data_IF_939036804912
#
_entry.id   IF_939036804912
#
_cell.length_a   1.000
_cell.length_b   1.000
_cell.length_c   1.000
_cell.angle_alpha   90.00
_cell.angle_beta   90.00
_cell.angle_gamma   90.00
#
_symmetry.space_group_name_H-M   'P 1'
#
loop_
_entity.id
_entity.type
_entity.pdbx_description
1 polymer ?
#
# COMPACT_ATOMS: atom_id res chain seq x y z
N UNK A 1 -13.75 8.33 -11.15
CA UNK A 1 -12.81 8.64 -10.55
C UNK A 1 -11.24 8.77 -10.90
N UNK A 2 -10.45 10.31 -10.42
CA UNK A 2 -9.29 10.33 -11.38
C UNK A 2 -8.68 9.38 -10.39
N UNK A 3 -7.07 9.16 -11.16
CA UNK A 3 -5.91 8.25 -10.65
C UNK A 3 -5.66 8.39 -9.31
N UNK A 4 -4.71 9.83 -9.12
CA UNK A 4 -4.95 10.74 -7.92
C UNK A 4 -6.32 10.20 -6.74
N UNK A 5 -7.56 10.64 -7.12
CA UNK A 5 -8.35 10.09 -5.56
C UNK A 5 -8.60 8.55 -5.80
N UNK A 6 -7.90 7.77 -6.61
CA UNK A 6 -7.76 6.69 -6.36
C UNK A 6 -7.01 5.94 -5.27
N UNK A 7 -5.80 6.94 -5.09
CA UNK A 7 -4.43 6.75 -4.69
C UNK A 7 -4.98 7.16 -3.13
N UNK A 8 -5.60 8.25 -2.96
CA UNK A 8 -5.92 8.95 -1.71
C UNK A 8 -7.03 7.69 -1.59
N UNK A 9 -7.94 7.53 -1.78
CA UNK A 9 -8.90 6.49 -1.44
C UNK A 9 -8.14 5.25 -0.80
N UNK A 10 -7.11 4.81 -1.28
CA UNK A 10 -7.07 3.39 -1.08
C UNK A 10 -5.82 3.88 0.49
N UNK A 11 -5.17 4.85 0.18
CA UNK A 11 -4.06 5.22 1.27
C UNK A 11 -4.95 5.92 2.72
N UNK A 12 -6.37 6.25 2.31
CA UNK A 12 -7.21 7.06 3.71
C UNK A 12 -7.99 5.08 4.08
N UNK A 13 -8.35 4.64 3.12
CA UNK A 13 -8.60 3.25 3.83
C UNK A 13 -7.54 2.39 4.55
N UNK A 14 -6.22 2.53 4.06
CA UNK A 14 -5.11 1.92 5.17
C UNK A 14 -5.17 2.91 6.42
N UNK A 15 -5.22 4.01 6.41
CA UNK A 15 -4.95 5.09 7.43
C UNK A 15 -6.27 4.79 8.66
N UNK A 16 -7.25 4.41 7.68
CA UNK A 16 -8.61 4.22 8.85
C UNK A 16 -8.55 2.80 9.30
N UNK A 17 -7.45 1.94 8.74
CA UNK A 17 -7.83 0.08 8.93
C UNK A 17 -8.51 -0.62 8.49
N UNK A 18 -9.31 -0.08 7.60
CA UNK A 18 -10.59 -0.30 7.06
C UNK A 18 -10.01 -1.95 5.91
N UNK A 19 -9.91 -2.42 6.89
CA UNK A 19 -9.70 -3.94 5.64
C UNK A 19 -10.66 -4.16 4.80
N UNK A 20 -11.78 -4.63 4.45
CA UNK A 20 -13.24 -4.43 3.91
C UNK A 20 -12.46 -3.04 2.42
N UNK A 21 -12.54 -1.78 3.29
CA UNK A 21 -12.01 -0.56 2.37
C UNK A 21 -11.56 -0.69 1.58
N UNK A 22 -9.95 -0.99 1.99
CA UNK A 22 -8.53 -1.82 1.77
C UNK A 22 -8.66 -2.47 0.21
N UNK A 23 -9.39 -3.23 0.47
CA UNK A 23 -9.98 -5.14 -0.62
C UNK A 23 -10.52 -4.41 -1.45
N UNK A 24 -11.60 -3.52 -1.19
CA UNK A 24 -12.62 -2.54 -2.56
C UNK A 24 -11.62 -2.13 -3.42
N UNK A 25 -10.41 -1.45 -3.07
CA UNK A 25 -9.49 -0.47 -4.00
C UNK A 25 -8.21 -1.35 -5.03
N UNK A 26 -8.61 -3.26 -4.15
CA UNK A 26 -7.26 -3.16 -4.87
C UNK A 26 -7.57 -4.40 -5.80
N UNK A 27 -6.70 -4.87 -6.82
CA UNK A 27 -7.01 -5.55 -8.13
C UNK A 27 -6.65 -7.04 -7.92
N UNK A 28 -8.09 -8.01 -8.15
CA UNK A 28 -7.42 -9.52 -7.90
C UNK A 28 -6.11 -9.94 -8.06
N UNK A 29 -5.15 -10.09 -9.67
CA UNK A 29 -4.25 -10.05 -9.53
C UNK A 29 -2.82 -9.52 -8.85
N UNK A 30 -3.33 -8.68 -7.98
CA UNK A 30 -2.23 -7.77 -6.95
C UNK A 30 -0.99 -8.54 -6.66
N UNK A 31 -0.12 -7.43 -6.60
CA UNK A 31 1.35 -7.99 -6.24
C UNK A 31 1.99 -7.28 -5.19
N UNK A 32 2.17 -7.82 -3.99
CA UNK A 32 3.57 -6.87 -2.98
C UNK A 32 4.70 -7.41 -2.89
N UNK A 33 5.93 -6.29 -3.16
CA UNK A 33 6.85 -6.97 -2.81
C UNK A 33 6.96 -6.06 -1.20
N UNK A 34 7.77 -6.89 -0.10
CA UNK A 34 7.81 -6.17 1.11
C UNK A 34 9.28 -5.50 0.93
N UNK A 35 9.55 -4.67 2.52
CA UNK A 35 11.37 -4.57 2.19
C UNK A 35 12.32 -5.43 2.32
N UNK A 36 12.14 -6.56 2.31
CA UNK A 36 12.54 -7.98 3.15
C UNK A 36 12.70 -8.31 1.67
N UNK A 37 11.66 -8.41 0.41
CA UNK A 37 11.96 -9.47 -0.62
C UNK A 37 10.93 -10.29 -0.39
N UNK A 38 9.88 -10.60 0.27
CA UNK A 38 9.34 -11.28 0.92
C UNK A 38 7.86 -10.71 -0.78
N UNK A 39 7.29 -11.73 -1.65
CA UNK A 39 6.55 -11.44 -2.60
C UNK A 39 5.11 -12.11 -2.32
N UNK A 40 4.03 -11.25 -2.05
CA UNK A 40 2.63 -12.07 -1.80
C UNK A 40 2.26 -11.55 -3.06
N UNK A 41 0.96 -12.50 -3.38
CA UNK A 41 0.40 -12.55 -5.05
C UNK A 41 -0.85 -13.01 -4.34
N UNK A 42 -2.03 -11.98 -4.96
CA UNK A 42 -3.58 -12.09 -4.89
C UNK A 42 -3.86 -11.60 -3.99
N UNK A 43 -5.42 -11.75 -3.66
CA UNK A 43 -6.11 -10.94 -3.22
C UNK A 43 -6.24 -11.31 -2.07
N UNK A 44 -6.05 -12.71 -1.43
CA UNK A 44 -6.15 -13.80 -0.02
C UNK A 44 -4.76 -13.72 0.52
N UNK A 45 -3.70 -13.64 0.24
CA UNK A 45 -2.60 -13.51 0.54
C UNK A 45 -2.10 -11.54 1.01
N UNK A 46 -2.92 -10.98 0.45
CA UNK A 46 -2.80 -9.35 0.30
C UNK A 46 -4.17 -9.53 2.10
N UNK A 47 -5.28 -10.17 2.05
CA UNK A 47 -6.17 -9.80 2.81
C UNK A 47 -5.45 -10.09 4.21
N UNK A 48 -4.88 -11.24 4.28
CA UNK A 48 -4.25 -11.93 5.47
C UNK A 48 -3.51 -11.37 6.20
N UNK A 49 -2.43 -10.85 5.06
CA UNK A 49 -1.59 -10.05 5.75
C UNK A 49 -1.75 -8.39 5.98
N UNK A 50 -3.03 -7.52 5.57
CA UNK A 50 -3.49 -6.61 5.96
C UNK A 50 -4.28 -6.55 7.22
N UNK A 51 -4.82 -7.70 7.68
CA UNK A 51 -5.90 -8.10 8.52
C UNK A 51 -5.32 -8.39 9.81
N UNK A 52 -3.67 -8.57 9.56
CA UNK A 52 -2.42 -8.70 10.77
C UNK A 52 -2.17 -7.39 11.27
N UNK A 53 -1.63 -6.70 10.20
CA UNK A 53 -0.92 -5.45 10.20
C UNK A 53 -2.42 -4.46 10.59
N UNK A 54 -3.56 -4.11 9.87
CA UNK A 54 -4.16 -3.75 10.59
C UNK A 54 -4.91 -3.68 12.01
N UNK A 55 -4.40 -5.16 12.69
CA UNK A 55 -4.62 -5.38 13.74
C UNK A 55 -3.99 -4.81 15.03
N UNK A 56 -2.52 -4.44 14.08
CA UNK A 56 -1.47 -3.85 15.04
C UNK A 56 -1.81 -2.19 15.44
N UNK A 57 -2.18 -2.06 16.32
CA UNK A 57 -2.40 -0.27 16.99
C UNK A 57 -1.37 0.35 16.92
N UNK A 58 0.43 -0.45 16.93
CA UNK A 58 1.11 0.55 17.32
C UNK A 58 1.88 1.17 16.56
N UNK A 59 1.49 0.49 14.98
CA UNK A 59 2.22 1.03 13.46
C UNK A 59 1.63 2.73 13.28
N UNK A 60 2.32 3.36 12.84
CA UNK A 60 2.09 4.93 12.46
C UNK A 60 3.24 4.60 11.31
N UNK A 61 2.79 5.61 10.07
CA UNK A 61 3.15 6.19 9.11
C UNK A 61 3.18 7.33 8.93
N UNK A 62 4.07 7.99 7.70
CA UNK A 62 4.32 9.67 7.52
C UNK A 62 4.48 8.90 5.86
N UNK A 63 3.63 9.81 4.59
CA UNK A 63 3.81 9.52 3.17
C UNK A 63 4.37 10.72 2.85
N UNK A 64 5.09 10.78 1.71
CA UNK A 64 5.31 11.93 1.38
C UNK A 64 5.79 12.17 -0.60
N UNK A 65 4.48 12.47 -1.21
CA UNK A 65 4.42 12.23 -2.74
C UNK A 65 5.74 12.36 -3.10
N UNK A 66 6.40 11.35 -4.00
CA UNK A 66 7.73 11.90 -4.88
C UNK A 66 7.20 12.41 -6.32
N UNK A 67 6.43 10.90 -6.91
CA UNK A 67 6.14 11.44 -7.81
C UNK A 67 4.65 10.61 -8.53
N UNK A 68 4.09 11.20 -9.29
CA UNK A 68 2.74 10.91 -9.94
C UNK A 68 2.71 10.40 -11.72
N UNK A 69 2.69 9.41 -12.24
CA UNK A 69 2.47 9.12 -13.44
C UNK A 69 1.38 8.27 -13.89
N UNK A 70 0.76 9.03 -15.32
CA UNK A 70 -0.15 7.71 -15.81
C UNK A 70 0.31 7.56 -17.19
N UNK A 71 0.13 6.45 -17.65
CA UNK A 71 0.56 5.68 -18.69
C UNK A 71 -0.98 5.05 -19.12
N UNK A 72 -1.80 5.70 -20.88
CA UNK A 72 -2.94 4.61 -20.47
C UNK A 72 -3.91 4.50 -19.41
N UNK A 73 -3.88 3.22 -19.59
CA UNK A 73 -4.88 2.93 -18.04
C UNK A 73 -3.82 2.23 -17.34
N UNK A 74 -3.08 2.63 -16.91
CA UNK A 74 -1.83 2.12 -15.86
C UNK A 74 -1.53 3.85 -15.29
N UNK A 75 -1.24 3.50 -14.14
CA UNK A 75 -1.06 5.02 -13.19
C UNK A 75 0.43 4.09 -11.95
N UNK A 76 1.16 5.61 -11.66
CA UNK A 76 2.42 5.06 -10.52
C UNK A 76 1.94 6.42 -9.79
N UNK A 77 1.90 5.76 -8.31
CA UNK A 77 2.78 7.05 -7.13
C UNK A 77 3.80 6.62 -6.43
N UNK A 78 4.45 7.22 -6.28
CA UNK A 78 5.64 7.22 -5.69
C UNK A 78 5.69 7.64 -4.66
N UNK A 79 5.80 7.06 -3.42
CA UNK A 79 5.99 7.88 -2.03
C UNK A 79 7.19 8.04 -1.51
N UNK A 80 8.10 9.01 -0.54
CA UNK A 80 8.62 8.39 0.47
C UNK A 80 7.72 7.96 1.83
N UNK A 81 8.35 6.90 2.51
CA UNK A 81 7.32 6.62 3.89
C UNK A 81 8.81 6.20 5.10
N UNK A 82 8.33 7.25 6.05
CA UNK A 82 8.69 6.56 7.54
C UNK A 82 8.05 6.24 8.07
N UNK A 83 8.30 4.85 8.37
CA UNK A 83 7.29 3.72 9.60
C UNK A 83 7.79 3.92 10.88
N UNK A 84 6.69 3.84 11.63
CA UNK A 84 7.25 3.83 13.02
C UNK A 84 6.59 2.62 13.89
N UNK A 85 6.63 1.54 14.47
CA UNK A 85 6.36 0.43 15.20
C UNK A 85 6.87 0.44 16.40
N UNK A 86 6.21 -0.73 17.47
CA UNK A 86 7.09 -1.75 18.22
C UNK A 86 7.17 -2.98 17.68
N UNK A 87 8.26 -3.63 18.18
CA UNK A 87 8.26 -4.78 18.02
C UNK A 87 7.86 -5.31 18.86
N UNK A 88 7.42 -7.21 19.12
CA UNK A 88 7.22 -8.06 20.17
C UNK A 88 7.86 -7.61 21.62
N UNK A 89 8.63 -7.31 22.16
CA UNK A 89 9.51 -6.89 23.28
C UNK A 89 9.01 -5.62 23.34
N UNK A 90 8.10 -4.38 22.58
CA UNK A 90 7.77 -2.88 22.82
C UNK A 90 9.13 -2.57 22.64
N UNK A 91 9.93 -2.47 22.15
CA UNK A 91 11.05 -1.55 21.42
C UNK A 91 10.99 -0.76 20.29
N UNK A 92 11.08 0.34 20.08
CA UNK A 92 10.81 0.94 18.84
C UNK A 92 11.49 0.12 17.52
N UNK A 93 10.65 0.32 16.74
CA UNK A 93 11.37 0.05 15.66
C UNK A 93 10.82 0.93 14.13
N UNK A 94 11.97 1.12 13.35
CA UNK A 94 11.66 2.44 11.98
C UNK A 94 12.09 2.01 11.11
N UNK A 95 11.39 2.12 10.03
CA UNK A 95 11.80 1.62 8.70
C UNK A 95 11.79 3.21 7.68
N UNK A 96 12.90 3.40 6.62
CA UNK A 96 12.71 4.61 5.94
C UNK A 96 12.79 4.12 4.17
N UNK A 97 11.77 4.16 3.15
CA UNK A 97 11.43 3.13 2.21
C UNK A 97 10.94 4.27 0.86
N UNK A 98 11.01 3.61 -0.30
CA UNK A 98 10.43 3.84 -1.49
C UNK A 98 8.89 3.25 -1.07
N UNK A 99 7.94 3.47 -1.03
CA UNK A 99 6.41 2.72 -1.48
C UNK A 99 5.90 3.38 -3.09
N UNK A 100 6.33 2.14 -3.47
CA UNK A 100 5.86 2.21 -4.91
C UNK A 100 4.36 1.55 -5.00
N UNK A 101 3.68 2.47 -5.63
CA UNK A 101 2.16 1.78 -6.04
C UNK A 101 1.78 2.27 -7.40
N UNK A 102 0.93 1.08 -8.10
CA UNK A 102 0.80 0.73 -9.56
C UNK A 102 -0.72 0.65 -9.90
N UNK A 103 -1.18 1.12 -10.07
CA UNK A 103 -2.86 0.72 -10.14
C UNK A 103 -2.84 0.54 -12.07
N UNK A 104 -3.99 -0.07 -12.24
CA UNK A 104 -4.35 -0.88 -13.70
C UNK A 104 -5.96 0.07 -13.19
N UNK A 105 -6.50 0.60 -14.61
CA UNK A 105 -8.04 1.05 -14.77
C UNK A 105 -8.66 0.03 -14.91
N UNK A 106 -9.83 -0.45 -14.40
CA UNK A 106 -10.37 -1.91 -14.77
C UNK A 106 -12.35 -0.56 -15.05
N UNK A 107 -12.41 -0.41 -16.04
CA UNK A 107 -13.25 0.53 -16.89
C UNK A 107 -13.28 2.26 -15.90
N UNK A 108 -14.43 1.81 -14.94
CA UNK A 108 -14.08 3.46 -14.34
C UNK A 108 -13.67 4.01 -13.43
N UNK A 109 -12.71 2.64 -12.62
CA UNK A 109 -11.69 2.27 -11.13
C UNK A 109 -10.77 2.00 -11.70
N UNK A 110 -10.11 2.75 -10.74
CA UNK A 110 -8.30 2.47 -10.68
C UNK A 110 -8.14 1.45 -9.38
N UNK A 111 -7.68 0.23 -9.85
CA UNK A 111 -7.66 -0.74 -8.69
C UNK A 111 -5.72 -1.11 -8.60
N UNK A 112 -5.16 -1.44 -7.50
CA UNK A 112 -3.62 -1.14 -6.84
C UNK A 112 -3.63 -2.78 -7.62
N UNK A 113 -2.76 -2.73 -8.74
CA UNK A 113 -1.98 -3.65 -9.22
C UNK A 113 -1.03 -4.58 -8.48
N UNK A 114 0.00 -3.06 -8.35
CA UNK A 114 1.47 -3.76 -8.00
C UNK A 114 1.83 -2.49 -6.71
N UNK A 115 1.89 -3.71 -5.26
CA UNK A 115 3.13 -2.53 -4.35
C UNK A 115 4.32 -2.87 -4.09
N UNK A 116 5.25 -2.25 -3.88
CA UNK A 116 6.70 -2.47 -4.07
C UNK A 116 7.24 -1.27 -2.48
N UNK A 117 7.80 -2.11 -1.92
CA UNK A 117 8.64 -1.49 -1.11
C UNK A 117 10.52 -1.38 -0.93
N UNK A 118 10.90 -0.43 -1.43
CA UNK A 118 12.11 -0.31 -1.72
C UNK A 118 13.30 0.33 -0.28
N UNK A 119 13.54 -0.04 0.34
CA UNK A 119 14.50 0.28 1.73
C UNK A 119 15.68 1.29 1.23
N UNK A 120 15.49 2.56 1.81
CA UNK A 120 16.69 3.52 1.14
C UNK A 120 17.83 3.30 2.60
#
# INVERSE_FOLDING_TARGET
MDFLDAVNQHLAAIGRRDVDGYLATVHPEVSLIMPNGTLLSGHDELATFHREWFGDPDWSWELDLRRTATAGDTGIAIFAADYHDLDGEGRPYELSYLLTLVFARDGERWLLLHDQNTLR
#
